data_IF_807226315020
#
_entry.id   IF_807226315020
#
_cell.length_a   1.000
_cell.length_b   1.000
_cell.length_c   1.000
_cell.angle_alpha   90.00
_cell.angle_beta   90.00
_cell.angle_gamma   90.00
#
_symmetry.space_group_name_H-M   'P 1'
#
loop_
_entity.id
_entity.type
_entity.pdbx_description
1 polymer ?
#
# COMPACT_ATOMS: atom_id res chain seq x y z
N UNK A 1 11.59 -13.35 22.85
CA UNK A 1 11.96 -12.20 21.96
C UNK A 1 13.48 -12.39 21.78
N UNK A 2 14.56 -12.03 22.49
CA UNK A 2 16.16 -12.28 21.92
C UNK A 2 16.60 -14.24 21.24
N UNK A 3 15.67 -14.72 21.51
CA UNK A 3 16.17 -16.28 20.94
C UNK A 3 15.40 -16.28 19.51
N UNK A 4 14.36 -15.19 19.17
CA UNK A 4 13.59 -15.19 17.76
C UNK A 4 14.56 -14.19 17.10
N UNK A 5 15.76 -12.93 17.76
CA UNK A 5 16.12 -12.36 16.59
C UNK A 5 16.96 -13.33 16.81
N UNK A 6 18.00 -14.15 17.19
CA UNK A 6 19.14 -15.03 17.19
C UNK A 6 19.37 -15.88 15.85
N UNK A 7 17.40 -16.21 15.62
CA UNK A 7 17.57 -17.20 14.85
C UNK A 7 17.09 -16.90 13.43
N UNK A 8 16.27 -15.07 13.19
CA UNK A 8 16.40 -14.55 12.41
C UNK A 8 18.13 -14.42 11.88
N UNK A 9 19.03 -14.25 12.64
CA UNK A 9 20.46 -13.67 11.95
C UNK A 9 20.58 -15.14 11.84
N UNK A 10 20.50 -16.50 11.86
CA UNK A 10 20.90 -17.40 11.69
C UNK A 10 20.73 -18.01 10.33
N UNK A 11 18.86 -17.70 10.34
CA UNK A 11 18.27 -18.21 9.15
C UNK A 11 18.63 -16.70 7.86
N UNK A 12 19.46 -16.05 7.92
CA UNK A 12 19.68 -14.53 7.08
C UNK A 12 21.42 -15.15 7.02
N UNK A 13 21.88 -15.91 7.51
CA UNK A 13 23.13 -16.55 6.85
C UNK A 13 24.35 -15.33 6.36
N UNK A 14 25.81 -15.42 6.80
CA UNK A 14 26.60 -14.88 6.38
C UNK A 14 27.01 -15.50 5.13
N UNK A 15 27.22 -14.60 4.05
CA UNK A 15 27.67 -15.11 3.04
C UNK A 15 26.70 -15.37 1.58
N UNK A 16 25.46 -14.38 1.37
CA UNK A 16 25.62 -13.66 0.14
C UNK A 16 24.92 -14.63 -0.57
N UNK A 17 23.40 -14.74 -0.02
CA UNK A 17 22.10 -15.27 -1.03
C UNK A 17 20.91 -16.01 -0.51
N UNK A 18 19.97 -15.10 -0.81
CA UNK A 18 19.11 -15.88 -0.06
C UNK A 18 18.51 -16.79 -1.01
N UNK A 19 19.09 -17.86 -0.37
CA UNK A 19 18.55 -19.01 -0.40
C UNK A 19 17.16 -18.81 -0.44
N UNK A 20 16.26 -19.53 -0.97
CA UNK A 20 14.65 -20.08 -0.97
C UNK A 20 14.71 -20.71 0.37
N UNK A 21 14.90 -20.27 1.50
CA UNK A 21 14.19 -20.69 2.98
C UNK A 21 13.01 -20.23 3.03
N UNK A 22 11.94 -20.90 2.64
CA UNK A 22 10.67 -21.05 3.29
C UNK A 22 10.69 -20.16 4.72
N UNK A 23 10.57 -19.09 4.97
CA UNK A 23 10.01 -18.57 5.99
C UNK A 23 8.90 -19.10 6.71
N UNK A 24 9.63 -19.86 8.35
CA UNK A 24 7.75 -20.30 8.59
C UNK A 24 6.64 -19.64 8.54
N UNK A 25 5.46 -19.76 8.18
CA UNK A 25 3.82 -19.17 8.11
C UNK A 25 3.75 -17.74 9.11
N UNK A 26 4.53 -18.01 10.12
CA UNK A 26 4.75 -16.70 11.38
C UNK A 26 5.28 -15.99 11.09
N UNK A 27 6.82 -16.28 10.90
CA UNK A 27 7.81 -15.58 10.57
C UNK A 27 7.79 -14.43 9.03
N UNK A 28 7.35 -15.09 8.03
CA UNK A 28 6.72 -13.94 7.50
C UNK A 28 5.54 -13.44 7.55
N UNK A 29 4.69 -13.66 8.31
CA UNK A 29 4.07 -12.77 8.57
C UNK A 29 4.22 -11.60 9.57
N UNK A 30 5.40 -11.69 11.03
CA UNK A 30 5.63 -11.06 11.25
C UNK A 30 6.75 -10.24 10.89
N UNK A 31 7.73 -10.46 9.78
CA UNK A 31 8.70 -9.86 8.66
C UNK A 31 8.03 -9.54 8.18
N UNK A 32 7.07 -9.83 7.62
CA UNK A 32 6.12 -8.31 6.69
C UNK A 32 5.30 -7.51 7.23
N UNK A 33 4.90 -8.18 7.97
CA UNK A 33 4.28 -6.61 8.78
C UNK A 33 5.11 -5.79 9.20
N UNK A 34 6.39 -6.13 10.01
CA UNK A 34 7.36 -5.15 10.68
C UNK A 34 7.97 -4.17 9.53
N UNK A 35 8.36 -4.96 8.16
CA UNK A 35 8.81 -4.00 7.02
C UNK A 35 7.73 -3.60 6.34
N UNK A 36 6.63 -3.69 6.41
CA UNK A 36 5.08 -2.76 6.27
C UNK A 36 4.89 -1.82 7.26
N UNK A 37 5.25 -2.20 8.15
CA UNK A 37 5.39 -0.90 9.49
C UNK A 37 6.75 0.22 9.23
N UNK A 38 8.19 0.24 8.30
CA UNK A 38 9.16 1.38 8.72
C UNK A 38 9.38 0.94 7.33
N UNK A 39 9.21 2.04 6.66
CA UNK A 39 9.89 2.75 5.63
C UNK A 39 11.58 2.28 5.21
N UNK A 40 12.01 2.91 7.16
CA UNK A 40 13.57 3.31 7.10
C UNK A 40 14.33 1.78 7.86
N UNK A 41 13.60 0.45 7.25
CA UNK A 41 14.15 -0.88 7.07
C UNK A 41 14.95 -1.08 5.89
N UNK A 42 14.41 -0.36 4.89
CA UNK A 42 14.80 -1.10 3.29
C UNK A 42 16.28 -0.36 2.94
N UNK A 43 16.62 0.76 3.71
CA UNK A 43 18.42 0.79 3.53
C UNK A 43 19.12 -0.12 4.37
N UNK A 44 18.74 -0.37 5.38
CA UNK A 44 19.81 -1.62 6.33
C UNK A 44 19.50 -2.73 6.09
N UNK A 45 18.64 -3.39 5.34
CA UNK A 45 18.78 -4.56 4.49
C UNK A 45 18.96 -4.52 3.04
N UNK A 46 19.30 -3.80 2.41
CA UNK A 46 19.98 -3.23 1.37
C UNK A 46 21.41 -3.24 1.50
N UNK A 47 22.01 -2.47 2.55
CA UNK A 47 23.45 -2.71 2.73
C UNK A 47 23.86 -4.20 3.27
N UNK A 48 23.25 -5.01 3.62
CA UNK A 48 23.38 -6.31 4.45
C UNK A 48 23.27 -7.37 2.89
N UNK A 49 22.34 -7.06 2.14
CA UNK A 49 21.84 -8.31 0.99
C UNK A 49 22.44 -7.53 -0.21
N UNK A 50 22.39 -6.22 -0.58
CA UNK A 50 22.83 -5.58 -1.19
C UNK A 50 21.70 -4.98 -2.23
N UNK A 51 22.06 -4.63 -3.70
CA UNK A 51 21.06 -3.63 -4.22
C UNK A 51 19.81 -4.08 -4.78
N UNK A 52 19.67 -5.97 -4.92
CA UNK A 52 18.63 -6.77 -5.58
C UNK A 52 18.30 -7.92 -4.16
N UNK A 53 16.92 -7.70 -3.44
CA UNK A 53 16.77 -8.77 -2.39
C UNK A 53 15.26 -8.88 -2.57
N UNK A 54 14.91 -10.24 -1.95
CA UNK A 54 13.31 -10.76 -1.57
C UNK A 54 13.34 -10.72 -0.62
N UNK A 55 11.69 -9.89 -0.47
CA UNK A 55 11.42 -10.05 0.95
C UNK A 55 9.46 -10.57 1.18
N UNK A 56 9.50 -11.53 2.02
CA UNK A 56 8.05 -11.68 2.02
C UNK A 56 7.23 -11.05 2.29
N UNK A 57 6.30 -10.14 1.96
CA UNK A 57 5.17 -9.78 2.70
C UNK A 57 3.92 -10.67 2.76
N UNK A 58 3.94 -11.69 4.11
CA UNK A 58 3.48 -12.48 4.06
C UNK A 58 3.01 -13.38 3.30
N UNK A 59 2.05 -14.36 2.27
CA UNK A 59 2.35 -15.12 1.46
C UNK A 59 3.43 -14.54 0.05
N UNK A 60 2.99 -13.35 0.16
CA UNK A 60 3.50 -12.74 -1.30
C UNK A 60 5.01 -12.45 -1.24
N UNK A 61 5.75 -12.82 -2.08
CA UNK A 61 7.34 -12.51 -2.51
C UNK A 61 7.42 -11.06 -2.76
N UNK A 62 8.01 -10.37 -2.75
CA UNK A 62 8.02 -8.83 -3.11
C UNK A 62 9.59 -8.89 -3.45
N UNK A 63 10.23 -8.47 -4.90
CA UNK A 63 11.50 -8.26 -5.16
C UNK A 63 11.64 -6.78 -4.78
N UNK A 64 12.45 -6.48 -4.10
CA UNK A 64 13.12 -4.87 -3.87
C UNK A 64 14.10 -4.73 -4.09
N UNK A 65 14.61 -3.87 -5.66
CA UNK A 65 15.47 -3.00 -6.14
C UNK A 65 15.86 -1.56 -5.63
N UNK A 66 17.07 -1.34 -5.16
CA UNK A 66 17.48 -0.02 -4.38
C UNK A 66 18.88 -0.04 -5.36
N UNK A 67 18.74 1.06 -5.60
CA UNK A 67 20.25 1.90 -6.31
C UNK A 67 19.64 2.47 -8.18
N UNK A 68 20.19 3.51 -8.45
CA UNK A 68 19.43 3.87 -9.97
C UNK A 68 20.12 2.46 -11.44
N UNK A 69 21.14 1.69 -10.82
CA UNK A 69 21.76 1.02 -12.22
C UNK A 69 20.63 0.06 -11.87
N UNK A 70 20.51 -0.46 -10.73
CA UNK A 70 19.08 -2.09 -10.61
C UNK A 70 17.91 -1.74 -11.19
N UNK A 71 17.70 -0.18 -10.72
CA UNK A 71 16.42 0.36 -10.74
C UNK A 71 16.31 0.50 -12.57
N UNK A 72 17.16 1.26 -12.89
CA UNK A 72 16.96 1.27 -14.44
C UNK A 72 17.38 -0.01 -15.50
N UNK A 73 17.90 -0.88 -14.98
CA UNK A 73 18.08 -2.25 -15.45
C UNK A 73 16.60 -2.89 -15.67
N UNK A 74 16.03 -3.00 -14.58
CA UNK A 74 14.73 -3.81 -14.57
C UNK A 74 13.74 -3.10 -15.38
N UNK A 75 13.26 -1.38 -14.88
CA UNK A 75 12.32 -0.92 -15.44
C UNK A 75 12.73 -0.27 -17.30
N UNK A 76 13.64 -0.08 -17.65
CA UNK A 76 13.94 0.35 -18.99
C UNK A 76 15.03 -0.40 -20.05
N UNK A 77 15.99 -1.30 -19.06
CA UNK A 77 16.57 -2.13 -19.96
C UNK A 77 15.34 -4.23 -19.93
N UNK A 78 14.78 -4.50 -18.99
CA UNK A 78 14.17 -5.36 -18.87
C UNK A 78 12.22 -4.89 -18.98
N UNK A 79 12.02 -3.71 -19.30
CA UNK A 79 10.61 -2.76 -19.29
C UNK A 79 9.19 -3.88 -19.66
N UNK A 80 9.41 -4.95 -20.70
CA UNK A 80 8.37 -5.85 -21.20
C UNK A 80 7.92 -6.91 -19.31
N UNK A 81 8.93 -7.08 -19.53
CA UNK A 81 9.11 -8.02 -17.83
C UNK A 81 8.39 -7.64 -16.58
N UNK A 82 8.57 -6.19 -16.19
CA UNK A 82 8.54 -5.40 -15.42
C UNK A 82 7.39 -4.54 -15.98
N UNK A 83 7.04 -4.62 -16.97
CA UNK A 83 5.47 -3.78 -16.97
C UNK A 83 4.10 -3.82 -16.27
N UNK A 84 4.21 -5.16 -15.67
CA UNK A 84 2.59 -5.40 -14.99
C UNK A 84 2.84 -4.37 -13.85
N UNK A 85 1.50 -4.57 -13.45
CA UNK A 85 0.83 -3.33 -12.31
C UNK A 85 0.72 -4.42 -10.79
N UNK A 86 1.67 -3.76 -9.80
CA UNK A 86 1.51 -4.79 -8.74
C UNK A 86 -0.10 -3.96 -8.28
N UNK A 87 -0.78 -5.51 -7.45
CA UNK A 87 -1.77 -5.31 -7.12
C UNK A 87 -1.53 -4.77 -5.03
N UNK A 88 -2.07 -3.20 -5.08
CA UNK A 88 -2.88 -3.19 -3.56
C UNK A 88 -3.69 -3.47 -3.00
N UNK A 89 -4.06 -4.04 -2.14
CA UNK A 89 -5.49 -4.93 -1.47
C UNK A 89 -6.22 -3.46 -1.47
N UNK A 90 -6.16 -2.27 -0.23
CA UNK A 90 -6.74 -1.26 -0.47
C UNK A 90 -6.79 -0.48 -1.44
N UNK A 91 -6.64 -0.70 -3.18
CA UNK A 91 -7.08 -0.29 -4.14
C UNK A 91 -8.08 -1.33 -4.53
N UNK A 92 -7.73 -2.72 -4.85
CA UNK A 92 -8.19 -3.34 -5.36
C UNK A 92 -9.72 -3.33 -5.10
N UNK A 93 -10.35 -3.19 -4.00
CA UNK A 93 -11.49 -3.45 -3.29
C UNK A 93 -12.50 -2.44 -4.05
N UNK A 94 -11.52 -1.08 -4.04
CA UNK A 94 -12.30 0.40 -4.95
C UNK A 94 -12.36 0.40 -6.68
N UNK A 95 -11.28 -0.05 -6.58
CA UNK A 95 -11.01 0.35 -8.80
C UNK A 95 -10.93 -1.38 -9.46
N UNK A 96 -11.16 -2.46 -8.52
CA UNK A 96 -10.95 -3.67 -9.00
C UNK A 96 -10.27 -3.96 -10.69
N UNK A 97 -8.78 -3.47 -10.40
CA UNK A 97 -8.23 -3.59 -11.89
C UNK A 97 -9.09 -2.94 -13.02
N UNK A 98 -9.62 -1.84 -12.54
CA UNK A 98 -10.14 -0.75 -14.00
C UNK A 98 -9.27 0.79 -13.59
N UNK A 99 -9.32 1.31 -14.72
CA UNK A 99 -8.64 2.75 -14.70
C UNK A 99 -7.47 2.39 -15.46
N UNK A 100 -6.67 3.87 -15.78
CA UNK A 100 -4.92 3.52 -16.28
C UNK A 100 -4.25 3.48 -15.86
N UNK A 101 -4.17 3.45 -14.36
CA UNK A 101 -3.58 2.90 -13.52
C UNK A 101 -3.20 1.81 -12.61
N UNK A 102 -4.13 1.49 -12.52
CA UNK A 102 -4.59 -0.06 -11.90
C UNK A 102 -5.26 -1.07 -13.22
N UNK A 103 -4.98 -1.17 -13.66
CA UNK A 103 -5.34 -2.11 -15.51
C UNK A 103 -4.27 -2.83 -15.86
N UNK A 104 -3.89 -3.71 -16.12
CA UNK A 104 -2.63 -4.39 -16.70
C UNK A 104 -2.79 -4.96 -18.26
N UNK A 105 -2.15 -5.68 -19.02
CA UNK A 105 -2.25 -5.86 -20.07
C UNK A 105 -3.41 -5.19 -21.22
N UNK A 106 -3.43 -6.14 -21.87
CA UNK A 106 -4.12 -4.90 -22.98
C UNK A 106 -4.86 -4.18 -22.90
N UNK A 107 -6.00 -4.13 -21.82
CA UNK A 107 -6.63 -2.90 -21.07
C UNK A 107 -6.01 -1.66 -20.60
N UNK A 108 -4.95 -2.05 -19.94
CA UNK A 108 -3.88 -0.89 -20.07
C UNK A 108 -3.93 -0.67 -21.26
N UNK A 109 -3.34 -0.85 -22.00
CA UNK A 109 -2.45 -0.49 -23.58
C UNK A 109 -3.31 0.49 -24.32
N UNK A 110 -4.66 0.06 -24.03
CA UNK A 110 -6.08 0.46 -24.58
C UNK A 110 -5.89 1.90 -23.95
N UNK A 111 -6.33 1.76 -22.71
CA UNK A 111 -6.83 3.09 -21.86
C UNK A 111 -5.61 3.95 -21.59
N UNK A 112 -4.46 3.53 -21.83
CA UNK A 112 -2.91 4.67 -21.56
C UNK A 112 -3.09 5.41 -22.66
N UNK A 113 -3.71 4.42 -24.13
CA UNK A 113 -2.76 5.55 -25.46
C UNK A 113 -4.43 6.18 -25.45
N UNK A 114 -5.46 5.88 -25.26
CA UNK A 114 -6.69 6.83 -25.07
C UNK A 114 -6.49 8.35 -24.66
N UNK A 115 -6.42 7.89 -23.15
CA UNK A 115 -6.15 8.96 -22.14
C UNK A 115 -4.73 9.95 -22.24
N UNK A 116 -3.61 9.19 -23.13
CA UNK A 116 -2.35 10.26 -23.65
C UNK A 116 -2.81 11.26 -24.77
N UNK A 117 -3.58 10.49 -25.83
CA UNK A 117 -4.14 11.69 -26.68
C UNK A 117 -5.04 12.09 -26.19
N UNK A 118 -6.14 11.80 -25.91
CA UNK A 118 -6.79 13.20 -25.25
C UNK A 118 -6.45 14.07 -24.05
N UNK A 119 -5.81 13.74 -23.49
CA UNK A 119 -4.70 14.72 -22.69
C UNK A 119 -4.23 15.88 -23.54
N UNK A 120 -3.30 14.86 -24.53
CA UNK A 120 -2.68 15.88 -26.19
C UNK A 120 -3.42 16.67 -26.34
N UNK A 121 -4.42 16.15 -27.21
CA UNK A 121 -5.75 16.87 -27.54
C UNK A 121 -6.63 18.82 -26.77
N UNK A 122 -6.72 17.95 -25.62
CA UNK A 122 -6.84 18.79 -24.81
C UNK A 122 -5.72 19.98 -24.07
N UNK A 123 -4.57 19.82 -24.92
CA UNK A 123 -3.53 20.92 -25.10
C UNK A 123 -2.65 20.55 -23.92
N UNK A 124 -2.30 19.50 -23.51
CA UNK A 124 -1.22 18.64 -22.48
C UNK A 124 0.24 18.86 -23.21
N UNK A 125 1.10 19.49 -22.75
CA UNK A 125 2.59 20.28 -23.69
C UNK A 125 2.31 21.28 -24.21
N UNK A 126 0.90 21.91 -24.45
CA UNK A 126 0.66 22.71 -24.99
C UNK A 126 0.34 24.36 -24.32
N UNK A 127 1.01 25.80 -24.75
CA UNK A 127 0.64 26.73 -24.50
C UNK A 127 -0.80 27.43 -23.74
N UNK A 128 -1.95 26.47 -24.43
CA UNK A 128 -2.86 26.55 -23.54
C UNK A 128 -3.44 25.86 -22.08
N UNK A 129 -2.40 24.96 -21.97
CA UNK A 129 -2.56 24.44 -20.24
C UNK A 129 -1.71 25.76 -19.66
N UNK A 130 -0.58 26.17 -20.03
CA UNK A 130 -0.30 27.25 -19.21
C UNK A 130 -0.45 28.48 -19.20
N UNK A 131 -1.74 28.84 -19.65
CA UNK A 131 -2.66 30.14 -19.27
C UNK A 131 -3.28 29.65 -18.19
N UNK A 132 -3.94 28.54 -18.25
CA UNK A 132 -4.99 27.26 -17.45
C UNK A 132 -4.24 27.77 -16.25
N UNK A 133 -2.94 26.85 -15.61
CA UNK A 133 -1.97 27.20 -14.83
C UNK A 133 -1.60 28.59 -14.36
N UNK A 134 -1.27 29.78 -15.41
CA UNK A 134 -0.86 30.99 -14.85
C UNK A 134 -2.43 31.63 -13.93
N UNK A 135 -3.59 31.05 -14.87
CA UNK A 135 -5.00 31.57 -14.55
C UNK A 135 -5.25 31.17 -12.99
N UNK A 136 -4.96 29.74 -12.97
CA UNK A 136 -5.13 29.40 -11.17
C UNK A 136 -4.08 29.87 -10.40
N UNK A 137 -3.09 30.03 -10.91
CA UNK A 137 -2.30 30.59 -10.04
C UNK A 137 -2.29 32.24 -9.31
N UNK A 138 -2.95 32.93 -10.33
CA UNK A 138 -2.93 34.07 -9.59
C UNK A 138 -4.59 34.08 -9.17
N UNK A 139 -5.20 33.31 -8.89
CA UNK A 139 -6.80 33.16 -8.17
C UNK A 139 -6.20 32.27 -7.02
N UNK A 140 -5.22 31.31 -6.80
CA UNK A 140 -4.58 30.70 -5.68
C UNK A 140 -3.67 32.36 -4.48
N UNK A 141 -2.98 33.13 -5.77
CA UNK A 141 -2.46 34.32 -4.58
C UNK A 141 -3.49 35.48 -4.33
N UNK A 142 -4.67 35.54 -4.87
CA UNK A 142 -5.42 36.06 -4.40
C UNK A 142 -6.11 35.91 -3.20
N UNK A 143 -6.32 34.21 -2.98
CA UNK A 143 -6.85 33.25 -1.62
C UNK A 143 -5.58 33.71 -0.48
N UNK A 144 -3.92 33.61 -1.38
CA UNK A 144 -3.05 33.81 -0.33
C UNK A 144 -2.92 35.14 0.61
N UNK A 145 -3.74 36.20 -0.28
CA UNK A 145 -3.87 37.78 0.19
C UNK A 145 -5.06 37.90 1.18
N UNK A 146 -5.86 37.21 1.19
CA UNK A 146 -7.02 36.99 2.01
C UNK A 146 -6.95 36.75 3.89
N UNK A 147 -5.94 35.97 3.81
CA UNK A 147 -5.45 35.18 5.39
C UNK A 147 -3.97 34.96 5.53
N UNK A 148 -3.96 35.26 6.80
CA UNK A 148 -3.10 35.52 7.82
C UNK A 148 -2.60 34.10 7.50
N UNK A 149 -0.55 34.19 8.13
CA UNK A 149 -0.51 32.62 8.74
C UNK A 149 -1.14 31.67 8.62
N UNK A 150 -0.77 30.74 7.70
CA UNK A 150 -2.06 29.86 7.51
C UNK A 150 -1.10 28.35 7.32
N UNK A 151 -1.68 27.20 6.95
CA UNK A 151 -0.94 25.78 6.38
C UNK A 151 -1.80 25.92 4.73
N UNK A 152 -0.67 26.11 3.59
CA UNK A 152 -1.18 26.26 2.69
C UNK A 152 -1.40 24.86 1.81
N UNK A 153 -1.24 23.67 2.55
CA UNK A 153 -1.15 22.51 1.82
C UNK A 153 -2.56 21.68 1.39
N UNK A 154 -3.66 22.12 1.82
CA UNK A 154 -4.93 22.39 1.41
C UNK A 154 -5.17 22.76 0.37
N UNK A 155 -4.81 23.90 0.40
CA UNK A 155 -5.29 25.08 -0.83
C UNK A 155 -4.22 24.45 -2.03
N UNK A 156 -3.25 24.47 -1.78
CA UNK A 156 -2.29 23.86 -2.98
C UNK A 156 -2.69 22.99 -3.49
N UNK A 157 -3.80 21.73 -2.99
CA UNK A 157 -4.46 20.85 -3.74
C UNK A 157 -5.16 20.93 -4.34
N UNK A 158 -6.23 21.88 -4.04
CA UNK A 158 -7.33 22.12 -4.66
C UNK A 158 -6.84 23.07 -5.61
N UNK A 159 -5.48 23.79 -5.89
CA UNK A 159 -4.97 24.52 -7.33
C UNK A 159 -4.95 23.40 -8.06
N UNK A 160 -3.79 22.15 -7.64
CA UNK A 160 -3.78 21.54 -8.80
C UNK A 160 -4.75 20.48 -8.88
N UNK A 161 -5.59 20.13 -8.00
CA UNK A 161 -6.84 19.87 -8.53
C UNK A 161 -7.77 20.34 -9.54
N UNK A 162 -8.22 21.94 -9.52
CA UNK A 162 -8.55 22.94 -10.57
C UNK A 162 -7.83 22.93 -12.00
N UNK A 163 -6.57 22.83 -12.04
CA UNK A 163 -5.99 22.80 -13.21
C UNK A 163 -6.66 21.70 -13.69
N UNK A 164 -6.26 19.83 -13.59
CA UNK A 164 -6.64 18.72 -13.42
C UNK A 164 -8.45 19.45 -13.72
N UNK A 165 -9.17 19.42 -13.58
CA UNK A 165 -10.38 19.73 -13.89
C UNK A 165 -10.95 20.75 -15.21
N UNK A 166 -9.93 21.56 -15.03
CA UNK A 166 -10.03 22.25 -16.01
C UNK A 166 -10.36 21.69 -17.45
N UNK A 167 -9.14 20.84 -17.00
CA UNK A 167 -8.53 20.03 -18.53
C UNK A 167 -9.83 19.02 -18.42
N UNK A 168 -10.52 18.31 -17.62
CA UNK A 168 -11.55 16.81 -17.57
C UNK A 168 -12.66 17.49 -17.64
N UNK A 169 -13.00 18.37 -17.25
CA UNK A 169 -14.09 19.17 -16.70
C UNK A 169 -14.55 20.25 -17.84
N UNK A 170 -13.83 21.25 -18.08
CA UNK A 170 -13.64 22.59 -18.87
C UNK A 170 -13.61 23.84 -18.31
N UNK A 171 -13.83 23.41 -16.77
CA UNK A 171 -14.36 24.22 -15.66
C UNK A 171 -13.45 24.04 -14.26
N UNK A 172 -13.28 25.59 -13.92
CA UNK A 172 -12.66 25.12 -12.92
C UNK A 172 -13.96 25.17 -11.41
N UNK A 173 -13.59 24.97 -10.07
CA UNK A 173 -14.45 25.12 -9.00
C UNK A 173 -13.59 26.06 -8.00
N UNK A 174 -14.98 26.88 -7.72
CA UNK A 174 -14.52 28.22 -6.24
C UNK A 174 -14.50 27.05 -5.60
N UNK A 175 -12.98 27.97 -4.71
CA UNK A 175 -12.16 27.79 -3.64
C UNK A 175 -13.21 27.66 -2.39
N UNK A 176 -14.44 28.12 -2.15
CA UNK A 176 -15.86 28.31 -1.61
C UNK A 176 -16.81 27.50 -1.74
N UNK A 177 -16.93 26.51 -2.43
CA UNK A 177 -17.75 25.86 -3.02
C UNK A 177 -17.72 24.41 -2.00
N UNK A 178 -18.91 24.43 -1.39
CA UNK A 178 -18.76 23.40 -0.42
C UNK A 178 -18.60 21.69 -1.03
N UNK A 179 -18.98 21.48 -2.30
CA UNK A 179 -19.11 19.98 -2.35
C UNK A 179 -17.65 20.06 -3.02
N UNK A 180 -17.20 20.93 -3.71
CA UNK A 180 -15.51 20.93 -4.64
C UNK A 180 -14.18 20.87 -2.91
N UNK A 181 -15.10 21.14 -1.90
CA UNK A 181 -13.85 21.11 -0.37
C UNK A 181 -14.23 20.06 0.07
N UNK A 182 -15.32 19.46 0.00
CA UNK A 182 -16.29 18.13 0.49
C UNK A 182 -15.53 17.42 -0.23
N UNK A 183 -15.13 16.63 -1.62
CA UNK A 183 -14.72 16.17 -2.77
C UNK A 183 -13.53 15.77 -1.85
N UNK A 184 -12.48 17.12 -2.06
CA UNK A 184 -10.92 17.62 -1.89
C UNK A 184 -10.51 16.55 -0.55
N UNK A 185 -11.33 17.22 0.61
CA UNK A 185 -11.36 16.20 2.15
C UNK A 185 -11.21 14.81 1.83
N UNK A 186 -12.43 14.59 1.26
CA UNK A 186 -12.45 12.79 0.97
C UNK A 186 -11.10 12.25 0.43
N UNK A 187 -10.38 12.85 -0.82
CA UNK A 187 -9.56 12.72 -1.34
C UNK A 187 -8.31 12.30 -0.46
N UNK A 188 -7.80 13.63 0.24
CA UNK A 188 -6.78 14.00 0.78
C UNK A 188 -7.11 12.97 1.94
N UNK A 189 -8.28 12.62 2.86
CA UNK A 189 -7.89 11.14 4.00
C UNK A 189 -7.87 10.16 3.54
N UNK A 190 -8.40 9.60 1.92
CA UNK A 190 -8.23 8.50 1.47
C UNK A 190 -6.37 8.34 0.82
N UNK A 191 -5.69 9.49 0.57
CA UNK A 191 -4.37 9.53 0.58
C UNK A 191 -3.76 9.14 1.75
N UNK A 192 -4.15 9.86 3.12
CA UNK A 192 -3.98 9.46 4.37
C UNK A 192 -4.14 8.32 5.14
N UNK A 193 -5.28 7.52 5.05
CA UNK A 193 -5.48 6.44 4.77
C UNK A 193 -4.67 4.96 4.01
N UNK A 194 -4.77 5.20 2.56
CA UNK A 194 -3.38 4.83 2.02
C UNK A 194 -2.08 4.89 2.63
N UNK A 195 -1.79 5.89 3.68
CA UNK A 195 -0.50 6.21 3.79
C UNK A 195 0.00 5.36 5.16
N UNK A 196 -1.52 5.23 5.78
CA UNK A 196 -1.16 4.34 7.27
C UNK A 196 -0.61 3.34 6.98
N UNK A 197 0.60 2.38 7.63
CA UNK A 197 0.69 1.15 7.93
C UNK A 197 -0.64 0.39 8.14
N UNK A 198 -1.09 0.16 8.58
CA UNK A 198 -2.61 -0.09 8.50
C UNK A 198 -3.37 0.00 7.21
N UNK A 199 -3.10 0.23 6.12
CA UNK A 199 -3.32 0.46 4.93
C UNK A 199 -2.66 -1.08 3.97
N UNK A 200 -1.55 -1.30 4.94
CA UNK A 200 -0.80 -2.68 3.94
C UNK A 200 -1.57 -4.32 4.88
N UNK A 201 -1.91 -3.55 6.00
CA UNK A 201 -2.87 -4.98 6.80
C UNK A 201 -3.53 -5.51 5.61
N UNK A 202 -4.30 -5.08 5.15
CA UNK A 202 -4.87 -5.36 4.12
C UNK A 202 -4.21 -6.80 2.72
N UNK A 203 -2.92 -6.68 2.64
CA UNK A 203 -2.41 -7.51 2.34
C UNK A 203 -2.09 -8.52 3.53
N UNK A 204 -2.02 -8.60 4.44
CA UNK A 204 -2.54 -9.86 5.60
C UNK A 204 -3.81 -9.81 6.49
N UNK A 205 -4.87 -10.08 5.28
CA UNK A 205 -6.01 -10.19 5.76
C UNK A 205 -6.69 -11.25 5.63
N UNK A 206 -5.76 -11.75 4.97
CA UNK A 206 -6.54 -13.71 5.40
C UNK A 206 -5.77 -13.89 6.18
N UNK A 207 -4.95 -13.43 6.64
CA UNK A 207 -4.18 -14.31 7.66
C UNK A 207 -4.48 -13.93 8.98
N UNK A 208 -5.05 -12.49 8.93
CA UNK A 208 -5.49 -12.05 10.19
C UNK A 208 -7.56 -12.99 10.70
N UNK A 209 -7.76 -13.29 9.72
CA UNK A 209 -9.02 -13.88 9.74
C UNK A 209 -8.43 -15.57 10.01
N UNK A 210 -7.50 -16.07 9.46
CA UNK A 210 -6.53 -17.37 9.86
C UNK A 210 -6.36 -17.57 11.38
N UNK A 211 -5.56 -16.11 11.73
CA UNK A 211 -5.18 -16.01 13.11
C UNK A 211 -6.15 -15.79 14.12
N UNK A 212 -7.02 -15.46 13.92
CA UNK A 212 -8.53 -15.15 14.64
C UNK A 212 -9.24 -15.73 14.94
N UNK A 213 -9.24 -17.12 13.82
CA UNK A 213 -9.75 -18.63 14.12
C UNK A 213 -8.77 -19.17 14.78
N UNK A 214 -7.17 -19.40 14.59
CA UNK A 214 -6.30 -20.32 15.04
C UNK A 214 -6.63 -19.50 16.66
N UNK A 215 -6.14 -18.61 16.76
CA UNK A 215 -6.56 -17.90 18.30
C UNK A 215 -8.03 -18.26 18.79
N UNK A 216 -8.73 -18.24 18.31
CA UNK A 216 -10.60 -18.43 18.81
C UNK A 216 -10.14 -20.20 19.21
N UNK A 217 -9.56 -21.05 17.77
CA UNK A 217 -9.60 -22.38 18.20
C UNK A 217 -8.54 -22.69 19.45
N UNK A 218 -7.72 -22.12 19.39
CA UNK A 218 -6.93 -22.44 20.61
C UNK A 218 -7.27 -22.07 22.17
N UNK A 219 -7.96 -20.96 22.29
CA UNK A 219 -8.63 -20.41 23.61
C UNK A 219 -10.38 -21.64 23.63
N UNK A 220 -10.85 -21.91 22.45
CA UNK A 220 -11.24 -23.00 22.88
C UNK A 220 -10.54 -24.72 22.94
N UNK A 221 -9.76 -24.96 22.68
CA UNK A 221 -8.85 -26.32 23.33
C UNK A 221 -8.80 -26.09 24.34
N UNK A 222 -8.69 -25.21 24.77
CA UNK A 222 -8.16 -24.59 26.56
C UNK A 222 -9.21 -24.91 27.32
N UNK A 223 -10.39 -23.95 27.19
CA UNK A 223 -11.60 -24.24 27.36
C UNK A 223 -12.14 -25.42 27.32
N UNK A 224 -12.10 -26.40 26.35
CA UNK A 224 -12.61 -28.21 26.30
C UNK A 224 -11.19 -28.93 26.67
N UNK A 225 -10.65 -28.68 26.89
CA UNK A 225 -8.95 -29.35 28.17
C UNK A 225 -9.74 -29.30 29.93
N UNK A 226 -10.08 -27.89 29.95
CA UNK A 226 -10.77 -27.50 31.29
C UNK A 226 -11.81 -28.47 31.53
N UNK A 227 -12.81 -28.38 30.40
CA UNK A 227 -14.11 -28.83 30.87
C UNK A 227 -14.13 -30.27 30.44
N UNK A 228 -13.19 -31.29 30.49
CA UNK A 228 -12.83 -32.42 29.70
C UNK A 228 -12.43 -32.85 31.08
N UNK A 229 -11.37 -32.52 32.13
CA UNK A 229 -11.06 -32.40 33.35
C UNK A 229 -12.12 -32.55 34.06
N UNK A 230 -12.96 -31.33 34.33
CA UNK A 230 -14.05 -30.99 35.33
C UNK A 230 -14.84 -32.23 34.73
N UNK A 231 -14.90 -33.04 33.69
CA UNK A 231 -16.39 -33.96 34.08
C UNK A 231 -15.91 -34.86 33.89
N UNK A 232 -14.32 -35.50 34.21
CA UNK A 232 -13.47 -36.50 34.11
C UNK A 232 -13.19 -36.73 35.87
N UNK A 233 -12.78 -35.51 36.59
CA UNK A 233 -13.20 -35.62 38.08
C UNK A 233 -14.89 -35.70 38.54
N UNK A 234 -15.75 -35.49 37.62
CA UNK A 234 -17.39 -35.64 38.00
C UNK A 234 -17.70 -36.94 38.02
N UNK A 235 -17.33 -37.56 36.95
CA UNK A 235 -16.91 -38.82 36.62
C UNK A 235 -16.57 -39.60 37.85
N UNK A 236 -15.30 -39.53 38.19
CA UNK A 236 -14.78 -40.30 38.88
C UNK A 236 -15.58 -40.09 40.19
N UNK A 237 -16.27 -39.35 40.99
CA UNK A 237 -16.78 -38.72 41.97
C UNK A 237 -18.18 -40.07 41.88
N UNK A 238 -18.57 -39.83 40.51
CA UNK A 238 -19.99 -41.03 40.63
C UNK A 238 -19.58 -42.35 40.27
N UNK A 239 -17.99 -42.87 40.40
CA UNK A 239 -18.15 -44.22 40.14
C UNK A 239 -18.24 -44.67 38.74
N UNK A 240 -18.26 -44.13 37.77
CA UNK A 240 -18.38 -44.58 36.54
C UNK A 240 -16.88 -44.78 35.95
N UNK A 241 -15.86 -45.62 36.28
CA UNK A 241 -15.10 -45.78 35.69
C UNK A 241 -14.82 -46.59 34.12
N UNK A 242 -14.70 -46.36 32.78
CA UNK A 242 -14.38 -47.25 31.59
C UNK A 242 -13.17 -46.88 31.66
#
# INVERSE_FOLDING_TARGET
>A
MRGFWDKIEEILGKNGKIVGKELGLWESFFFGFWVSLTPLTTPQLSDQYGPVFTVWLGPRPVLVLRGTEAVREALVGQAEAFAGRGRMPTLESTFRGYGVVFSDGERWRQLRRFSLTVLRDFGMGKRSIESRIQEEAQELLQEFQKTQAFDPTFLLSCAVSNIICSIVFGSRFDYQDPEFLERMQLINNSFQEMSTPWSQVGLFGNFLGIFLILFLILEFLEFFGIFLGIFRNFLGILGIFF
#
